data_IF_542814005850
#
_entry.id   IF_542814005850
#
_cell.length_a   1.000
_cell.length_b   1.000
_cell.length_c   1.000
_cell.angle_alpha   90.00
_cell.angle_beta   90.00
_cell.angle_gamma   90.00
#
_symmetry.space_group_name_H-M   'P 1'
#
loop_
_entity.id
_entity.type
_entity.pdbx_description
1 polymer ?
#
# COMPACT_ATOMS: atom_id res chain seq x y z
N UNK A 1 -26.52 13.58 -5.35
CA UNK A 1 -25.76 13.25 -4.91
C UNK A 1 -24.07 13.47 -5.72
N UNK A 2 -23.86 13.69 -6.29
CA UNK A 2 -22.77 14.01 -6.96
C UNK A 2 -22.40 15.98 -7.28
N UNK A 3 -24.03 16.27 -6.88
CA UNK A 3 -23.39 17.93 -7.02
C UNK A 3 -23.10 18.34 -5.83
N UNK A 4 -23.24 17.52 -4.65
CA UNK A 4 -22.79 17.24 -3.11
C UNK A 4 -21.24 17.73 -3.29
N UNK A 5 -20.71 17.19 -4.26
CA UNK A 5 -19.01 17.18 -3.86
C UNK A 5 -18.28 18.31 -4.86
N UNK A 6 -17.46 19.33 -4.47
CA UNK A 6 -16.58 19.89 -5.56
C UNK A 6 -15.49 19.74 -5.20
N UNK A 7 -14.04 19.01 -6.47
CA UNK A 7 -12.96 18.66 -6.45
C UNK A 7 -12.19 19.53 -6.78
N UNK A 8 -10.54 19.86 -6.36
CA UNK A 8 -10.41 21.16 -6.91
C UNK A 8 -8.68 20.71 -6.78
N UNK A 9 -8.18 21.29 -7.64
CA UNK A 9 -6.91 20.99 -8.31
C UNK A 9 -6.33 19.92 -9.33
N UNK A 10 -5.38 19.68 -9.30
CA UNK A 10 -4.77 18.55 -10.59
C UNK A 10 -3.55 17.88 -10.46
N UNK A 11 -3.26 16.93 -11.20
CA UNK A 11 -2.19 16.21 -11.03
C UNK A 11 -0.87 17.05 -12.06
N UNK A 12 0.11 16.76 -11.77
CA UNK A 12 1.03 16.03 -10.79
C UNK A 12 0.91 16.73 -9.10
N UNK A 13 0.34 16.56 -8.26
CA UNK A 13 0.60 16.84 -7.05
C UNK A 13 1.93 16.53 -6.28
N UNK A 14 2.16 15.28 -6.67
CA UNK A 14 3.11 14.47 -6.08
C UNK A 14 4.35 14.12 -6.92
N UNK A 15 5.48 14.03 -7.07
CA UNK A 15 6.85 13.77 -7.85
C UNK A 15 6.71 11.78 -8.29
N UNK A 16 5.72 11.87 -9.02
CA UNK A 16 5.33 10.53 -9.30
C UNK A 16 4.78 10.51 -10.69
N UNK A 17 5.39 9.46 -11.37
CA UNK A 17 4.63 9.30 -12.85
C UNK A 17 3.29 8.36 -12.52
N UNK A 18 2.60 8.03 -11.73
CA UNK A 18 0.92 7.98 -11.70
C UNK A 18 0.37 8.96 -11.37
N UNK A 19 -1.07 8.90 -11.40
CA UNK A 19 -1.80 10.00 -11.15
C UNK A 19 -2.55 9.62 -9.38
N UNK A 20 -1.40 9.84 -8.64
CA UNK A 20 -1.42 9.57 -7.28
C UNK A 20 -2.42 10.81 -6.59
N UNK A 21 -2.54 11.66 -6.85
CA UNK A 21 -3.61 12.90 -6.69
C UNK A 21 -5.26 12.86 -7.11
N UNK A 22 -5.32 12.15 -8.35
CA UNK A 22 -6.40 12.05 -8.95
C UNK A 22 -7.24 10.61 -8.23
N UNK A 23 -6.19 9.52 -7.87
CA UNK A 23 -6.63 8.10 -7.44
C UNK A 23 -7.34 9.24 -5.86
N UNK A 24 -6.24 9.54 -4.74
CA UNK A 24 -6.56 10.17 -3.53
C UNK A 24 -8.14 10.68 -3.76
N UNK A 25 -8.09 11.56 -4.44
CA UNK A 25 -9.47 12.75 -4.80
C UNK A 25 -10.55 11.82 -5.00
N UNK A 26 -10.78 10.55 -5.95
CA UNK A 26 -11.68 10.07 -5.87
C UNK A 26 -12.42 9.05 -4.94
N UNK A 27 -11.07 8.16 -4.60
CA UNK A 27 -11.76 7.37 -3.24
C UNK A 27 -12.23 7.79 -2.23
N UNK A 28 -11.36 8.79 -1.78
CA UNK A 28 -11.65 10.22 -0.43
C UNK A 28 -13.03 10.55 -0.90
N UNK A 29 -13.04 11.21 -1.94
CA UNK A 29 -14.88 11.69 -2.34
C UNK A 29 -15.85 10.92 -2.52
N UNK A 30 -15.52 9.56 -3.06
CA UNK A 30 -16.36 8.64 -3.27
C UNK A 30 -17.06 8.18 -1.49
N UNK A 31 -15.78 7.76 -1.05
CA UNK A 31 -16.09 7.68 0.75
C UNK A 31 -16.88 8.81 1.74
N UNK A 32 -16.33 10.09 1.09
CA UNK A 32 -17.21 10.71 1.59
C UNK A 32 -18.52 11.00 1.06
N UNK A 33 -19.20 11.02 0.21
CA UNK A 33 -20.30 11.12 -0.37
C UNK A 33 -20.91 9.53 0.05
N UNK A 34 -20.70 9.04 0.03
CA UNK A 34 -21.58 7.68 0.97
C UNK A 34 -21.66 7.86 2.38
N UNK A 35 -20.90 8.44 3.37
CA UNK A 35 -20.73 9.22 4.51
C UNK A 35 -22.03 10.26 4.24
N UNK A 36 -22.11 11.07 3.45
CA UNK A 36 -23.20 12.23 3.37
C UNK A 36 -24.53 11.48 3.04
N UNK A 37 -24.52 10.59 2.19
CA UNK A 37 -26.14 9.60 2.18
C UNK A 37 -26.40 9.12 3.51
N UNK A 38 -25.36 8.26 3.75
CA UNK A 38 -25.90 8.37 5.60
C UNK A 38 -26.85 8.87 6.28
N UNK A 39 -25.82 10.20 6.44
CA UNK A 39 -26.06 11.38 7.52
C UNK A 39 -27.50 12.00 6.89
N UNK A 40 -27.46 11.88 5.74
CA UNK A 40 -29.39 12.24 4.80
C UNK A 40 -30.34 11.05 5.24
N UNK A 41 -29.86 9.92 5.11
CA UNK A 41 -30.70 8.94 5.58
C UNK A 41 -31.05 9.36 7.30
N UNK A 42 -30.27 9.75 7.90
CA UNK A 42 -30.10 9.32 9.59
C UNK A 42 -31.01 10.18 10.20
N UNK A 43 -31.03 11.68 9.59
CA UNK A 43 -31.73 12.89 9.77
C UNK A 43 -32.54 14.08 9.00
N UNK A 44 -31.71 13.36 7.63
CA UNK A 44 -33.14 14.67 6.67
C UNK A 44 -32.23 15.70 6.59
N UNK A 45 -31.00 15.90 6.97
CA UNK A 45 -30.26 16.60 6.47
C UNK A 45 -29.39 17.13 5.20
N UNK A 46 -29.11 17.57 4.44
CA UNK A 46 -27.97 18.42 2.98
C UNK A 46 -26.80 18.13 3.91
N UNK A 47 -26.09 18.00 3.51
CA UNK A 47 -24.33 18.49 3.27
C UNK A 47 -23.73 18.68 1.74
N UNK A 48 -22.43 19.50 1.82
CA UNK A 48 -21.81 19.68 0.90
C UNK A 48 -20.11 19.61 1.12
N UNK A 49 -19.58 18.79 0.15
CA UNK A 49 -18.07 18.78 0.75
C UNK A 49 -17.05 19.77 -0.49
N UNK A 50 -16.61 20.40 -0.14
CA UNK A 50 -15.30 20.44 -1.04
C UNK A 50 -13.72 20.13 -0.43
N UNK A 51 -13.20 19.17 -1.00
CA UNK A 51 -11.91 18.28 -0.76
C UNK A 51 -10.99 18.80 -2.04
N UNK A 52 -9.77 19.23 -1.41
CA UNK A 52 -8.90 20.03 -2.48
C UNK A 52 -7.51 18.01 -2.99
N UNK A 53 -7.14 18.15 -3.98
CA UNK A 53 -6.29 17.11 -4.22
C UNK A 53 -5.38 17.20 -3.32
N UNK A 54 -4.42 18.37 -3.06
CA UNK A 54 -3.48 18.41 -2.14
C UNK A 54 -4.10 17.68 -0.57
N UNK A 55 -5.04 18.05 0.21
CA UNK A 55 -5.42 17.29 1.28
C UNK A 55 -5.61 15.83 1.19
N UNK A 56 -6.36 15.41 0.24
CA UNK A 56 -6.78 13.94 -0.49
C UNK A 56 -5.21 13.19 -0.48
N UNK A 57 -4.08 14.29 -1.31
CA UNK A 57 -2.59 13.40 -1.28
C UNK A 57 -1.98 13.53 -0.05
N UNK A 58 -1.95 14.26 0.85
CA UNK A 58 -1.53 14.62 2.04
C UNK A 58 -2.32 13.18 2.85
N UNK A 59 -3.65 13.14 3.18
CA UNK A 59 -4.20 11.86 3.46
C UNK A 59 -3.66 10.19 3.08
N UNK A 60 -3.47 10.74 1.92
CA UNK A 60 -2.98 9.48 1.29
C UNK A 60 -1.48 9.23 1.58
N UNK A 61 -1.18 9.83 2.36
CA UNK A 61 0.62 9.73 3.04
C UNK A 61 1.16 10.53 4.16
N UNK A 62 -0.85 9.99 5.18
CA UNK A 62 -0.82 10.50 6.59
C UNK A 62 0.26 10.19 7.13
N UNK A 63 1.17 9.11 7.33
CA UNK A 63 2.29 8.59 8.05
C UNK A 63 3.12 9.60 8.14
N UNK A 64 3.54 10.06 7.03
CA UNK A 64 4.46 11.49 6.61
C UNK A 64 4.57 12.41 7.79
N UNK A 65 2.74 12.83 8.17
CA UNK A 65 2.62 13.83 8.81
C UNK A 65 1.74 13.82 10.33
N UNK A 66 2.47 12.12 10.66
CA UNK A 66 2.38 12.06 12.32
C UNK A 66 2.93 12.18 13.47
N UNK A 67 2.59 13.15 13.79
CA UNK A 67 3.24 13.44 15.13
C UNK A 67 3.15 12.85 16.58
N UNK A 68 3.48 12.37 17.28
CA UNK A 68 3.53 12.14 19.18
C UNK A 68 4.41 13.21 19.84
N UNK A 69 3.72 13.80 20.18
CA UNK A 69 4.60 15.14 21.49
C UNK A 69 4.92 16.12 20.44
N UNK A 70 4.66 16.40 19.65
CA UNK A 70 5.29 17.45 18.65
C UNK A 70 6.81 16.75 18.24
N UNK A 71 6.86 15.38 18.07
CA UNK A 71 7.87 14.58 17.42
C UNK A 71 7.46 13.51 16.20
N UNK A 72 8.00 13.93 15.71
CA UNK A 72 7.83 13.44 13.91
C UNK A 72 8.09 11.97 14.32
N UNK A 73 7.04 11.08 14.18
CA UNK A 73 7.05 9.38 14.33
C UNK A 73 8.14 8.81 12.75
N UNK A 74 7.97 9.12 11.61
CA UNK A 74 8.18 8.88 10.53
C UNK A 74 10.53 8.66 11.00
N UNK A 75 11.29 8.78 11.47
CA UNK A 75 12.38 9.26 11.10
C UNK A 75 12.95 7.83 12.06
N UNK A 76 12.19 6.84 11.82
CA UNK A 76 12.82 5.83 12.76
C UNK A 76 12.16 4.36 12.33
N UNK A 77 11.47 3.94 11.64
CA UNK A 77 10.13 3.04 11.14
C UNK A 77 11.09 2.27 10.07
N UNK A 78 12.00 2.31 9.76
CA UNK A 78 12.49 1.41 8.39
C UNK A 78 13.41 1.08 8.98
N UNK A 79 13.69 -0.34 8.23
CA UNK A 79 14.90 -1.39 9.02
C UNK A 79 16.03 -1.13 7.82
N UNK A 80 17.22 -1.41 7.92
CA UNK A 80 18.32 -1.20 7.26
C UNK A 80 18.26 -2.38 6.19
N UNK A 81 17.89 -3.78 6.76
CA UNK A 81 16.60 -4.64 6.26
C UNK A 81 15.46 -4.44 5.09
N UNK A 82 15.21 -3.20 5.16
CA UNK A 82 13.71 -3.31 4.63
C UNK A 82 13.89 -2.29 2.97
N UNK A 83 13.79 -3.04 2.02
CA UNK A 83 13.69 -2.42 0.56
C UNK A 83 13.77 -3.04 0.00
N UNK A 84 14.53 -2.47 -1.20
CA UNK A 84 14.58 -3.07 -2.75
C UNK A 84 16.32 -3.68 -3.07
N UNK A 85 16.43 -4.65 -3.18
CA UNK A 85 17.69 -5.26 -3.30
C UNK A 85 17.78 -5.98 -4.80
N UNK A 86 18.49 -5.96 -5.30
CA UNK A 86 19.28 -6.88 -6.21
C UNK A 86 19.64 -7.91 -6.17
N UNK A 87 19.27 -9.60 -6.57
CA UNK A 87 19.68 -10.87 -6.75
C UNK A 87 21.18 -11.13 -7.84
N UNK A 88 21.56 -12.23 -7.38
CA UNK A 88 22.18 -12.46 -8.44
C UNK A 88 22.48 -12.13 -9.79
N UNK A 89 21.43 -12.15 -10.23
CA UNK A 89 21.23 -12.00 -12.15
C UNK A 89 21.12 -10.17 -11.80
N UNK A 90 20.56 -9.21 -10.96
CA UNK A 90 20.15 -8.04 -11.03
C UNK A 90 19.09 -7.90 -11.43
N UNK A 91 17.75 -9.22 -11.09
CA UNK A 91 16.41 -8.66 -10.91
C UNK A 91 16.55 -7.90 -9.48
N UNK A 92 15.51 -6.83 -9.55
CA UNK A 92 14.74 -6.13 -7.95
C UNK A 92 13.95 -6.97 -6.89
N UNK A 93 14.04 -7.23 -5.85
CA UNK A 93 13.40 -7.93 -5.02
C UNK A 93 13.54 -7.30 -3.77
N UNK A 94 12.10 -7.08 -3.20
CA UNK A 94 11.79 -6.31 -2.57
C UNK A 94 11.89 -7.35 -0.88
N UNK A 95 12.28 -6.87 0.29
CA UNK A 95 12.30 -7.17 2.08
C UNK A 95 11.19 -6.24 2.45
N UNK A 96 10.37 -6.72 3.28
CA UNK A 96 9.71 -6.29 4.12
C UNK A 96 9.82 -6.60 5.72
N UNK A 97 10.72 -5.70 6.17
CA UNK A 97 11.60 -6.37 7.49
C UNK A 97 10.93 -5.22 8.93
N UNK A 98 9.80 -4.55 8.52
CA UNK A 98 9.76 -3.53 9.64
C UNK A 98 9.42 -4.12 10.74
N UNK A 99 8.31 -5.51 10.74
CA UNK A 99 8.18 -5.97 12.04
C UNK A 99 8.86 -6.75 12.61
N UNK A 100 9.69 -7.01 13.80
CA UNK A 100 10.82 -8.06 14.28
C UNK A 100 10.67 -9.45 13.93
N UNK A 101 9.46 -10.33 13.58
CA UNK A 101 9.56 -11.55 13.46
C UNK A 101 9.92 -11.62 11.97
N UNK A 102 9.08 -10.15 10.96
CA UNK A 102 9.86 -10.75 9.33
C UNK A 102 11.41 -10.41 9.27
N UNK A 103 11.56 -9.63 10.09
CA UNK A 103 13.45 -8.67 10.20
C UNK A 103 14.34 -10.24 10.28
N UNK A 104 13.71 -11.02 11.50
CA UNK A 104 14.14 -11.51 11.86
C UNK A 104 14.53 -13.00 11.20
N UNK A 105 13.64 -13.14 10.41
CA UNK A 105 13.28 -14.41 9.73
C UNK A 105 14.02 -14.09 8.43
N UNK A 106 14.10 -12.98 8.28
CA UNK A 106 14.70 -13.42 6.82
C UNK A 106 16.36 -12.97 6.86
N UNK A 107 16.70 -12.10 7.98
CA UNK A 107 18.32 -11.84 8.40
C UNK A 107 18.73 -13.11 8.64
N UNK A 108 17.71 -14.51 9.35
CA UNK A 108 18.26 -16.06 9.45
C UNK A 108 18.41 -17.02 8.09
N UNK A 109 17.54 -16.71 7.03
CA UNK A 109 17.43 -16.68 5.75
C UNK A 109 18.31 -16.69 4.84
N UNK A 110 19.06 -15.42 5.10
CA UNK A 110 19.97 -14.71 4.69
C UNK A 110 21.60 -14.63 4.86
N UNK A 111 21.41 -15.28 6.40
CA UNK A 111 22.67 -15.35 7.55
C UNK A 111 23.05 -14.13 7.14
N UNK A 112 22.89 -12.91 7.78
CA UNK A 112 23.50 -11.43 7.91
C UNK A 112 23.19 -10.69 8.51
N UNK A 113 23.98 -9.99 9.10
CA UNK A 113 23.33 -8.74 10.09
C UNK A 113 22.44 -8.19 9.36
N UNK A 114 21.73 -7.21 10.42
CA UNK A 114 20.69 -5.78 10.00
C UNK A 114 21.03 -4.96 9.84
N UNK A 115 21.73 -4.59 8.53
CA UNK A 115 22.56 -3.76 8.12
C UNK A 115 22.44 -3.87 6.57
N UNK A 116 22.15 -2.23 5.94
CA UNK A 116 21.91 -2.45 4.52
C UNK A 116 23.05 -3.36 3.32
N UNK A 117 24.52 -2.79 3.73
CA UNK A 117 25.41 -3.61 2.89
C UNK A 117 25.69 -5.23 2.98
N UNK A 118 25.41 -5.83 4.74
CA UNK A 118 25.16 -7.39 4.58
C UNK A 118 24.09 -7.81 4.23
N UNK A 119 23.11 -6.95 3.97
CA UNK A 119 21.86 -7.52 3.45
C UNK A 119 22.10 -7.33 1.77
N UNK A 120 22.66 -6.84 1.47
CA UNK A 120 22.83 -5.84 -0.10
C UNK A 120 23.57 -6.98 -0.35
N UNK A 121 24.72 -7.74 -0.20
CA UNK A 121 25.64 -8.63 -0.21
C UNK A 121 25.31 -9.92 -0.22
N UNK A 122 24.41 -10.31 0.64
CA UNK A 122 23.79 -11.54 0.93
C UNK A 122 22.41 -11.86 -0.07
N UNK A 123 21.91 -10.91 -0.43
CA UNK A 123 20.53 -10.99 -1.21
C UNK A 123 21.39 -11.09 -2.55
N UNK A 124 22.33 -10.51 -3.30
CA UNK A 124 23.44 -10.72 -4.18
C UNK A 124 23.71 -12.04 -4.72
N UNK A 125 23.57 -12.91 -3.62
CA UNK A 125 24.09 -14.24 -4.00
C UNK A 125 22.66 -15.35 -4.30
N UNK A 126 21.65 -14.61 -4.00
CA UNK A 126 20.45 -15.59 -3.97
C UNK A 126 20.05 -15.53 -5.70
N UNK A 127 19.27 -16.15 -6.03
CA UNK A 127 18.18 -16.24 -6.95
C UNK A 127 17.01 -16.17 -6.35
N UNK A 128 16.28 -14.63 -6.90
CA UNK A 128 15.25 -13.99 -6.83
C UNK A 128 13.72 -14.69 -6.16
N UNK A 129 13.48 -15.56 -7.30
CA UNK A 129 12.36 -16.58 -7.31
C UNK A 129 12.94 -17.54 -6.36
N UNK A 130 13.86 -18.01 -6.29
CA UNK A 130 14.06 -19.27 -4.83
C UNK A 130 14.05 -18.60 -3.41
N UNK A 131 14.55 -17.40 -3.00
CA UNK A 131 14.51 -16.20 -1.90
C UNK A 131 12.86 -16.18 -1.71
N UNK A 132 12.61 -15.38 -2.52
CA UNK A 132 10.97 -15.40 -2.67
C UNK A 132 10.15 -16.40 -2.41
N UNK A 133 10.41 -18.18 -3.01
CA UNK A 133 9.40 -18.95 -2.66
C UNK A 133 10.14 -19.37 -1.43
N UNK A 134 11.57 -19.08 -0.61
CA UNK A 134 11.61 -19.58 0.72
C UNK A 134 11.41 -19.08 1.89
N UNK A 135 11.43 -17.90 1.91
CA UNK A 135 10.57 -16.65 2.55
C UNK A 135 9.19 -16.83 2.49
N UNK A 136 8.13 -17.40 1.63
CA UNK A 136 7.14 -17.69 1.55
C UNK A 136 6.64 -18.77 2.22
N UNK A 137 7.58 -19.82 2.45
CA UNK A 137 7.05 -20.79 3.07
C UNK A 137 7.37 -20.89 4.49
N UNK A 138 7.92 -19.74 4.88
CA UNK A 138 8.22 -19.56 6.49
C UNK A 138 7.08 -18.06 6.16
N UNK A 139 6.17 -17.78 5.99
CA UNK A 139 5.40 -16.63 6.30
C UNK A 139 6.22 -15.43 6.07
N UNK A 140 7.49 -15.23 5.47
CA UNK A 140 7.72 -13.70 5.68
C UNK A 140 7.43 -13.11 4.31
N UNK A 141 7.73 -11.81 4.74
CA UNK A 141 7.66 -10.29 3.23
C UNK A 141 9.05 -10.68 2.46
N UNK A 142 8.96 -10.94 1.59
CA UNK A 142 9.40 -11.11 0.30
C UNK A 142 8.74 -11.24 -1.14
N UNK A 143 9.41 -10.32 -2.21
CA UNK A 143 8.91 -10.55 -3.24
C UNK A 143 9.41 -10.26 -4.37
N UNK A 144 9.64 -10.95 -5.50
CA UNK A 144 10.31 -10.74 -6.87
C UNK A 144 10.03 -9.57 -7.47
N UNK A 145 10.05 -8.21 -7.94
CA UNK A 145 9.92 -7.47 -8.42
C UNK A 145 9.54 -7.45 -10.18
N UNK A 146 8.20 -7.59 -10.52
CA UNK A 146 7.83 -8.60 -11.71
C UNK A 146 7.35 -6.90 -12.83
N UNK A 147 7.71 -7.28 -14.05
CA UNK A 147 7.03 -5.78 -15.14
C UNK A 147 6.13 -6.49 -15.03
N UNK A 148 5.10 -5.40 -15.98
CA UNK A 148 3.26 -5.87 -15.87
C UNK A 148 3.00 -7.08 -16.83
N UNK A 149 3.91 -7.51 -17.48
CA UNK A 149 4.02 -8.39 -18.58
C UNK A 149 4.32 -9.49 -17.79
N UNK A 150 5.56 -9.72 -16.74
CA UNK A 150 5.26 -11.26 -16.21
C UNK A 150 4.21 -10.78 -14.78
N UNK A 151 3.40 -10.22 -14.61
CA UNK A 151 2.93 -10.27 -13.46
C UNK A 151 1.61 -10.77 -13.96
N UNK A 152 1.21 -9.85 -15.26
CA UNK A 152 -0.29 -10.27 -15.92
C UNK A 152 0.15 -12.20 -16.23
N UNK A 153 1.20 -12.41 -16.59
CA UNK A 153 1.19 -14.24 -16.63
C UNK A 153 1.68 -15.07 -15.94
N UNK A 154 1.50 -14.25 -14.69
CA UNK A 154 2.33 -14.93 -13.39
C UNK A 154 0.81 -15.92 -13.12
N UNK A 155 0.95 -16.44 -12.10
CA UNK A 155 -0.35 -17.90 -11.72
C UNK A 155 -1.01 -16.94 -10.88
N UNK A 156 -0.56 -15.99 -9.96
CA UNK A 156 -1.70 -15.65 -9.06
C UNK A 156 -2.38 -14.09 -9.46
N UNK A 157 -1.73 -13.48 -10.77
CA UNK A 157 -2.71 -12.62 -11.17
C UNK A 157 -3.50 -13.23 -12.41
N UNK A 158 -3.13 -14.31 -12.46
CA UNK A 158 -4.40 -15.17 -13.17
C UNK A 158 -5.54 -15.59 -12.40
N UNK A 159 -5.62 -15.93 -11.85
CA UNK A 159 -5.91 -16.96 -9.94
C UNK A 159 -7.12 -15.37 -9.70
N UNK A 160 -6.54 -14.30 -9.71
CA UNK A 160 -7.15 -12.88 -9.20
C UNK A 160 -8.30 -12.65 -10.20
N UNK A 161 -7.88 -12.44 -11.56
CA UNK A 161 -8.18 -11.29 -12.23
C UNK A 161 -9.29 -11.72 -12.72
N UNK A 162 -10.06 -12.82 -12.35
CA UNK A 162 -11.33 -13.33 -12.51
C UNK A 162 -12.08 -12.73 -11.05
N UNK A 163 -11.59 -12.34 -9.98
CA UNK A 163 -12.47 -11.27 -9.07
C UNK A 163 -12.45 -10.18 -9.30
N UNK A 164 -13.77 -9.55 -8.60
CA UNK A 164 -14.19 -8.01 -8.84
C UNK A 164 -12.88 -7.27 -7.59
N UNK A 165 -12.74 -6.31 -8.05
CA UNK A 165 -11.80 -5.49 -7.16
C UNK A 165 -12.64 -5.12 -5.72
N UNK A 166 -13.79 -5.00 -5.58
CA UNK A 166 -14.46 -4.74 -4.19
C UNK A 166 -16.03 -6.48 -5.07
N UNK A 167 -15.94 -6.55 -3.56
CA UNK A 167 -17.18 -7.74 -3.45
C UNK A 167 -17.58 -7.85 -2.28
N UNK A 168 -19.41 -7.14 -2.75
CA UNK A 168 -20.50 -7.12 -1.49
C UNK A 168 -21.44 -7.93 -1.37
N UNK A 169 -21.08 -8.70 -0.41
CA UNK A 169 -22.18 -9.67 0.02
C UNK A 169 -23.27 -9.31 0.98
N UNK A 170 -24.93 -9.82 0.69
CA UNK A 170 -25.56 -9.35 1.56
C UNK A 170 -25.65 -10.72 2.57
N UNK A 171 -25.12 -10.38 4.05
CA UNK A 171 -25.24 -11.40 4.37
C UNK A 171 -26.50 -11.52 5.21
N UNK A 172 -27.55 -10.85 5.12
CA UNK A 172 -29.34 -10.68 5.70
C UNK A 172 -29.56 -9.18 5.96
N UNK A 173 -30.69 -9.07 6.16
CA UNK A 173 -31.50 -8.36 6.57
C UNK A 173 -31.39 -7.99 7.93
N UNK A 174 -31.57 -6.40 8.13
CA UNK A 174 -31.50 -6.10 9.55
C UNK A 174 -32.62 -4.32 9.23
N UNK A 175 -33.39 -3.92 10.28
CA UNK A 175 -34.13 -3.14 10.35
C UNK A 175 -33.39 -1.96 10.31
N UNK A 176 -33.36 -0.81 9.74
CA UNK A 176 -33.12 0.69 9.61
C UNK A 176 -33.05 1.27 10.66
N UNK A 177 -32.01 1.44 11.41
CA UNK A 177 -31.64 2.01 12.32
C UNK A 177 -31.81 3.53 12.34
#
# INVERSE_FOLDING_TARGET
TLNSITLLGADPILPSNFKVGTAASVTIGAASLAALEVWRARTGREQSITLTMRDAAIAFCSEHYTEVDNKAVMQSFWSPASGHFKDKDGNWIQLHCQYPHLRDGILEILGCENEESSVTNAVASWDGAELEFTCREKGLCVALVRSAQEWTEHAHAKAISTLPVIEIIKLGDAPLE
#
